data_IF_749925412313
#
_entry.id   IF_749925412313
#
_cell.length_a   1.000
_cell.length_b   1.000
_cell.length_c   1.000
_cell.angle_alpha   90.00
_cell.angle_beta   90.00
_cell.angle_gamma   90.00
#
_symmetry.space_group_name_H-M   'P 1'
#
loop_
_entity.id
_entity.type
_entity.pdbx_description
1 polymer ?
#
# COMPACT_ATOMS: atom_id res chain seq x y z
N UNK A 1 -39.98 21.81 29.38
CA UNK A 1 -39.69 21.51 29.09
C UNK A 1 -39.19 21.10 28.41
N UNK A 2 -38.72 20.55 28.14
CA UNK A 2 -38.56 20.24 27.39
C UNK A 2 -37.38 19.44 27.50
N UNK A 3 -37.30 18.77 27.74
CA UNK A 3 -36.44 17.74 27.61
C UNK A 3 -35.20 17.49 26.72
N UNK A 4 -34.34 17.84 26.74
CA UNK A 4 -33.70 17.55 25.98
C UNK A 4 -33.71 15.54 26.26
N UNK A 5 -33.81 15.25 25.07
CA UNK A 5 -33.19 14.38 25.41
C UNK A 5 -31.60 13.76 24.73
N UNK A 6 -30.88 13.56 26.06
CA UNK A 6 -29.79 13.90 24.98
C UNK A 6 -29.95 12.70 24.50
N UNK A 7 -29.36 12.56 23.64
CA UNK A 7 -29.53 11.64 22.44
C UNK A 7 -27.68 11.26 23.18
N UNK A 8 -27.43 9.92 24.07
CA UNK A 8 -26.24 9.72 23.59
C UNK A 8 -26.23 8.90 22.63
N UNK A 9 -24.94 9.48 21.92
CA UNK A 9 -24.66 8.51 20.65
C UNK A 9 -23.61 7.72 21.57
N UNK A 10 -24.42 6.90 21.90
CA UNK A 10 -23.41 6.08 22.26
C UNK A 10 -22.43 5.54 20.79
N UNK A 11 -21.66 5.96 20.57
CA UNK A 11 -20.85 5.55 19.40
C UNK A 11 -20.27 4.61 19.73
N UNK A 12 -20.32 2.97 19.90
CA UNK A 12 -20.02 2.21 20.54
C UNK A 12 -19.10 2.03 18.81
N UNK A 13 -17.82 2.03 19.52
CA UNK A 13 -16.53 2.17 19.17
C UNK A 13 -16.52 0.51 18.83
N UNK A 14 -16.63 0.00 18.05
CA UNK A 14 -16.26 -1.43 17.98
C UNK A 14 -14.81 -1.48 17.91
N UNK A 15 -14.47 -1.14 18.93
CA UNK A 15 -12.84 -1.45 18.21
C UNK A 15 -12.98 -2.89 18.98
N UNK A 16 -13.44 -3.74 17.75
CA UNK A 16 -13.57 -5.54 18.01
C UNK A 16 -12.52 -5.71 17.58
N UNK A 17 -11.73 -5.08 16.58
CA UNK A 17 -10.66 -6.20 15.15
C UNK A 17 -9.47 -5.35 16.24
N UNK A 18 -9.09 -6.91 16.40
CA UNK A 18 -7.69 -7.13 17.41
C UNK A 18 -6.45 -7.26 16.49
N UNK A 19 -6.69 -7.02 15.26
CA UNK A 19 -6.01 -6.76 14.01
C UNK A 19 -5.11 -5.03 14.20
N UNK A 20 -4.04 -5.25 14.17
CA UNK A 20 -3.01 -4.17 13.73
C UNK A 20 -3.25 -3.31 12.81
N UNK A 21 -3.90 -2.02 12.62
CA UNK A 21 -3.68 -1.67 11.18
C UNK A 21 -2.48 -1.72 10.43
N UNK A 22 -1.43 -1.82 10.94
CA UNK A 22 -0.15 -2.47 10.11
C UNK A 22 -0.02 -3.75 9.45
N UNK A 23 -0.66 -4.74 10.18
CA UNK A 23 -0.92 -5.73 9.18
C UNK A 23 -1.75 -5.81 8.25
N UNK A 24 -2.85 -5.02 8.37
CA UNK A 24 -3.72 -5.20 7.05
C UNK A 24 -3.35 -4.30 5.58
N UNK A 25 -2.56 -3.41 6.34
CA UNK A 25 -1.84 -2.51 5.35
C UNK A 25 -0.96 -3.03 4.55
N UNK A 26 -0.20 -4.40 4.76
CA UNK A 26 0.57 -4.72 3.75
C UNK A 26 -0.07 -5.15 2.58
N UNK A 27 -0.76 -6.35 2.17
CA UNK A 27 -1.21 -6.71 1.11
C UNK A 27 -2.05 -5.68 0.76
N UNK A 28 -2.91 -4.83 1.52
CA UNK A 28 -3.03 -3.78 0.39
C UNK A 28 -1.82 -2.57 -0.31
N UNK A 29 -0.90 -2.55 0.43
CA UNK A 29 0.17 -1.86 -0.24
C UNK A 29 0.89 -2.71 -1.09
N UNK A 30 0.99 -3.67 -1.44
CA UNK A 30 1.55 -4.24 -1.80
C UNK A 30 0.38 -4.53 -3.58
N UNK A 31 -1.02 -4.56 -3.25
CA UNK A 31 -1.78 -4.54 -4.15
C UNK A 31 -1.93 -3.32 -5.26
N UNK A 32 -1.96 -2.51 -4.14
CA UNK A 32 -1.71 -0.82 -4.94
C UNK A 32 -0.20 -0.72 -6.01
N UNK A 33 0.83 -1.25 -5.15
CA UNK A 33 2.12 -0.88 -5.79
C UNK A 33 1.91 -2.24 -7.20
N UNK A 34 1.26 -2.85 -6.93
CA UNK A 34 1.24 -3.97 -8.81
C UNK A 34 0.12 -3.63 -9.53
N UNK A 35 -0.73 -3.31 -9.18
CA UNK A 35 -1.68 -2.07 -9.66
C UNK A 35 -1.18 -1.42 -10.70
N UNK A 36 -0.23 -0.54 -10.19
CA UNK A 36 0.69 0.72 -10.77
C UNK A 36 1.45 0.11 -12.00
N UNK A 37 2.11 -0.93 -11.39
CA UNK A 37 3.20 -1.16 -12.12
C UNK A 37 2.10 -2.17 -13.10
N UNK A 38 1.08 -2.72 -13.17
CA UNK A 38 0.28 -3.43 -14.37
C UNK A 38 -0.06 -2.19 -15.31
N UNK A 39 -0.32 -0.86 -14.39
CA UNK A 39 -0.85 -0.03 -15.63
C UNK A 39 0.07 0.96 -16.63
N UNK A 40 1.15 1.11 -15.63
CA UNK A 40 2.64 2.00 -16.42
C UNK A 40 3.00 0.61 -17.63
N UNK A 41 2.65 -1.16 -17.42
CA UNK A 41 3.44 -1.67 -18.41
C UNK A 41 3.10 -1.75 -19.16
N UNK A 42 1.13 -0.98 -19.06
CA UNK A 42 0.14 -1.49 -20.47
C UNK A 42 0.34 -0.37 -21.08
N UNK A 43 1.09 0.90 -20.52
CA UNK A 43 1.46 1.85 -20.98
C UNK A 43 2.71 2.28 -21.90
N UNK A 44 3.26 1.11 -22.54
CA UNK A 44 4.16 0.67 -23.55
C UNK A 44 5.60 1.46 -22.46
N UNK A 45 6.42 0.89 -21.89
CA UNK A 45 7.30 1.31 -21.41
C UNK A 45 8.89 1.75 -22.06
N UNK A 46 9.31 2.37 -21.94
CA UNK A 46 10.30 2.93 -23.07
C UNK A 46 11.63 3.10 -22.21
N UNK A 47 13.15 3.22 -22.81
CA UNK A 47 14.60 3.59 -22.05
C UNK A 47 14.38 4.24 -20.87
N UNK A 48 13.63 5.34 -20.20
CA UNK A 48 13.56 5.83 -19.53
C UNK A 48 13.01 5.50 -18.51
N UNK A 49 11.70 4.34 -18.51
CA UNK A 49 10.56 3.77 -17.65
C UNK A 49 11.06 2.67 -17.56
N UNK A 50 11.46 1.47 -18.18
CA UNK A 50 11.97 0.32 -17.61
C UNK A 50 12.77 0.17 -16.19
N UNK A 51 13.16 1.03 -16.05
CA UNK A 51 14.23 0.80 -15.65
C UNK A 51 13.90 1.00 -13.78
N UNK A 52 12.53 2.49 -14.37
CA UNK A 52 11.89 2.45 -13.35
C UNK A 52 10.80 1.40 -12.20
N UNK A 53 10.39 0.55 -13.74
CA UNK A 53 9.41 -0.44 -13.61
C UNK A 53 10.45 -1.98 -13.11
N UNK A 54 11.33 -1.96 -13.48
CA UNK A 54 12.22 -2.95 -12.98
C UNK A 54 12.60 -3.13 -11.48
N UNK A 55 12.81 -1.54 -11.02
CA UNK A 55 13.09 -1.48 -9.72
C UNK A 55 11.50 -1.52 -8.63
N UNK A 56 10.08 -1.20 -9.27
CA UNK A 56 8.99 -1.19 -8.08
C UNK A 56 8.75 -2.75 -8.48
N UNK A 57 8.81 -3.45 -9.63
CA UNK A 57 9.37 -5.22 -9.46
C UNK A 57 10.30 -5.51 -8.53
N UNK A 58 11.14 -5.57 -8.33
CA UNK A 58 12.20 -5.80 -7.08
C UNK A 58 11.33 -5.68 -5.50
N UNK A 59 11.53 -4.21 -5.69
CA UNK A 59 10.69 -3.91 -4.33
C UNK A 59 9.18 -4.32 -3.88
N UNK A 60 8.57 -4.75 -4.83
CA UNK A 60 7.08 -5.98 -4.89
C UNK A 60 7.58 -6.86 -3.96
N UNK A 61 9.12 -7.82 -5.15
CA UNK A 61 8.95 -9.08 -4.07
C UNK A 61 9.44 -9.10 -3.23
N UNK A 62 10.27 -7.83 -2.61
CA UNK A 62 10.74 -7.72 -1.38
C UNK A 62 9.76 -7.26 -0.08
N UNK A 63 9.14 -6.90 -0.52
CA UNK A 63 7.48 -6.42 0.18
C UNK A 63 6.81 -7.56 0.60
N UNK A 64 6.52 -8.62 -0.61
CA UNK A 64 5.90 -9.67 -0.19
C UNK A 64 7.02 -11.15 0.53
N UNK A 65 7.75 -10.65 -0.13
CA UNK A 65 9.08 -11.45 0.88
C UNK A 65 8.81 -10.80 2.38
N UNK A 66 9.07 -9.96 2.46
CA UNK A 66 9.17 -9.62 3.81
C UNK A 66 7.60 -9.27 4.89
N UNK A 67 7.07 -9.38 3.95
CA UNK A 67 5.08 -9.69 4.82
C UNK A 67 5.17 -11.00 4.96
N UNK A 68 5.42 -12.30 3.83
CA UNK A 68 5.18 -13.63 4.33
C UNK A 68 5.96 -14.00 5.25
N UNK A 69 7.12 -13.53 5.51
CA UNK A 69 8.64 -14.00 6.57
C UNK A 69 7.97 -12.70 7.88
N UNK A 70 7.31 -12.19 8.18
CA UNK A 70 7.08 -11.33 9.04
C UNK A 70 7.00 -12.01 10.45
N UNK A 71 7.84 -11.86 11.61
CA UNK A 71 7.43 -12.37 12.96
C UNK A 71 7.37 -10.99 13.82
N UNK A 72 7.89 -9.70 13.13
CA UNK A 72 7.57 -8.67 14.26
C UNK A 72 6.64 -7.09 13.41
N UNK A 73 6.82 -6.37 14.26
CA UNK A 73 5.65 -5.34 13.46
C UNK A 73 6.87 -4.49 12.42
N UNK A 74 8.39 -4.79 13.13
CA UNK A 74 9.01 -4.49 12.46
C UNK A 74 9.03 -4.99 10.44
N UNK A 75 8.95 -5.96 10.36
CA UNK A 75 9.03 -6.46 9.38
C UNK A 75 7.79 -6.28 8.86
N UNK A 76 6.85 -6.01 9.40
CA UNK A 76 5.79 -5.63 8.84
C UNK A 76 5.84 -4.71 8.11
N UNK A 77 6.55 -3.39 9.35
CA UNK A 77 6.75 -1.94 8.83
C UNK A 77 7.88 -2.32 7.31
N UNK A 78 8.90 -3.01 7.95
CA UNK A 78 9.42 -2.84 6.53
C UNK A 78 8.62 -3.54 4.86
N UNK A 79 8.06 -4.49 5.47
CA UNK A 79 7.19 -4.44 4.09
C UNK A 79 6.16 -3.33 3.41
N UNK A 80 5.71 -2.80 4.58
CA UNK A 80 4.89 -1.54 4.26
C UNK A 80 5.75 -0.47 3.76
N UNK A 81 7.01 -0.16 3.64
CA UNK A 81 7.86 0.39 3.24
C UNK A 81 8.47 0.18 1.86
N UNK A 82 8.65 -1.07 1.72
CA UNK A 82 9.28 -1.51 0.27
C UNK A 82 7.97 -1.32 -0.98
N UNK A 83 6.80 -1.26 -0.28
CA UNK A 83 5.34 -1.70 -1.24
C UNK A 83 5.49 -0.28 -1.93
N UNK A 84 5.49 0.84 -0.33
CA UNK A 84 5.50 2.27 -0.93
C UNK A 84 6.55 2.70 -2.18
N UNK A 85 7.64 2.41 -1.67
CA UNK A 85 8.94 2.30 -2.35
C UNK A 85 8.62 2.14 -3.89
N UNK A 86 8.43 1.09 -3.99
CA UNK A 86 7.53 0.14 -4.97
C UNK A 86 6.80 1.13 -6.19
N UNK A 87 5.38 1.68 -5.17
CA UNK A 87 4.31 2.52 -5.94
C UNK A 87 5.13 3.61 -6.07
N UNK A 88 6.03 4.38 -5.61
CA UNK A 88 6.68 5.48 -6.34
C UNK A 88 7.43 5.64 -6.99
N UNK A 89 8.12 4.52 -7.49
CA UNK A 89 8.73 4.19 -8.73
C UNK A 89 7.79 4.02 -9.90
N UNK A 90 6.67 2.97 -9.61
CA UNK A 90 5.76 2.91 -10.62
C UNK A 90 4.80 4.12 -11.12
N UNK A 91 4.42 5.04 -10.26
CA UNK A 91 4.36 6.41 -10.27
C UNK A 91 4.92 7.09 -11.34
N UNK A 92 6.28 7.59 -10.69
CA UNK A 92 6.97 8.05 -11.41
C UNK A 92 7.38 7.54 -13.10
N UNK A 93 7.50 6.31 -13.73
CA UNK A 93 7.30 6.07 -14.47
C UNK A 93 6.29 6.06 -15.76
N UNK A 94 4.31 6.12 -14.60
CA UNK A 94 3.38 6.48 -15.06
C UNK A 94 3.76 8.04 -15.69
N UNK A 95 4.01 8.62 -14.34
CA UNK A 95 4.09 10.06 -15.00
C UNK A 95 5.10 10.19 -16.31
N UNK A 96 5.95 9.65 -16.32
CA UNK A 96 6.85 9.97 -17.67
C UNK A 96 6.45 9.46 -18.50
N UNK A 97 5.36 8.21 -18.54
CA UNK A 97 4.91 7.65 -20.09
C UNK A 97 3.69 8.85 -20.08
N UNK A 98 2.94 9.76 -19.38
CA UNK A 98 2.01 10.63 -19.68
C UNK A 98 2.40 12.62 -20.59
N UNK A 99 2.05 12.05 -21.60
CA UNK A 99 2.90 13.40 -22.43
C UNK A 99 1.83 14.93 -21.74
#
# INVERSE_FOLDING_TARGET
MRTVAAVIVSVALVGGSAAPAWAFNCPVLIKQAEDLILKAEAGKPGPDTRPLLDEAKKQVAEAKAHHANAKTKRDHGDAVRKARVAAAFAEEALTLQTP
#
